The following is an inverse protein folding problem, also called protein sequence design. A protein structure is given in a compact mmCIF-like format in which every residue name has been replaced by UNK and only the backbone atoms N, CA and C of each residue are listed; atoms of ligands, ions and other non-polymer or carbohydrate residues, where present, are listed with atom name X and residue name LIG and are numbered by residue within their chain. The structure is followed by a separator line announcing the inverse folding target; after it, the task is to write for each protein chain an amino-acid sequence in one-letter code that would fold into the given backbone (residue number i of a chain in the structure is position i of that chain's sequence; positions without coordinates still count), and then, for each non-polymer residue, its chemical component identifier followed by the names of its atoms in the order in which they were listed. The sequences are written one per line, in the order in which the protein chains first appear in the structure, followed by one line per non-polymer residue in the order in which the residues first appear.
data_IF_213163639667
#
_entry.id   IF_213163639667
#
_cell.length_a   1.000
_cell.length_b   1.000
_cell.length_c   1.000
_cell.angle_alpha   90.00
_cell.angle_beta   90.00
_cell.angle_gamma   90.00
#
_symmetry.space_group_name_H-M   'P 1'
#
loop_
_entity.id
_entity.type
_entity.pdbx_description
1 polymer ?
#
# COMPACT_ATOMS: atom_id res chain seq x y z
N UNK A 1 -8.29 -16.25 -1.10
CA UNK A 1 -7.06 -15.69 -1.44
C UNK A 1 -5.46 -15.77 -2.06
N UNK A 2 -5.19 -16.83 -1.11
CA UNK A 2 -3.84 -16.46 -1.80
C UNK A 2 -3.89 -17.41 -3.39
N UNK A 3 -4.84 -18.56 -3.53
CA UNK A 3 -5.03 -19.22 -4.90
C UNK A 3 -5.31 -18.60 -5.99
N UNK A 4 -5.94 -17.36 -5.60
CA UNK A 4 -6.19 -16.44 -7.04
C UNK A 4 -5.31 -15.39 -7.01
N UNK A 5 -4.93 -14.80 -6.02
CA UNK A 5 -3.33 -13.98 -6.23
C UNK A 5 -2.37 -15.05 -7.45
N UNK A 6 -1.97 -16.02 -6.41
CA UNK A 6 -1.01 -16.51 -7.35
C UNK A 6 -1.28 -17.31 -8.88
N UNK A 7 -2.56 -17.35 -9.21
CA UNK A 7 -3.12 -17.63 -10.23
C UNK A 7 -3.33 -16.20 -11.26
N UNK A 8 -3.60 -14.77 -10.45
CA UNK A 8 -3.57 -13.67 -10.86
C UNK A 8 -4.96 -13.51 -11.33
N UNK A 9 -5.88 -14.12 -10.89
CA UNK A 9 -7.03 -13.58 -10.90
C UNK A 9 -7.52 -12.64 -9.91
N UNK A 10 -7.01 -12.33 -8.83
CA UNK A 10 -6.53 -10.94 -8.77
C UNK A 10 -5.55 -10.32 -8.22
N UNK A 11 -5.22 -8.61 -7.83
CA UNK A 11 -4.06 -8.12 -7.69
C UNK A 11 -3.96 -7.79 -5.94
N UNK A 12 -2.52 -7.34 -5.48
CA UNK A 12 -2.27 -6.90 -4.51
C UNK A 12 -1.93 -5.69 -4.61
N UNK A 13 -2.27 -4.65 -4.17
CA UNK A 13 -1.64 -3.10 -3.89
C UNK A 13 -0.81 -2.88 -2.49
N UNK A 14 0.19 -2.59 -2.89
CA UNK A 14 1.17 -1.59 -1.85
C UNK A 14 1.18 -0.49 -1.84
N UNK A 15 0.57 0.35 -0.54
CA UNK A 15 0.19 1.85 -0.33
C UNK A 15 1.52 1.88 -0.19
N UNK A 16 2.52 3.14 -0.33
CA UNK A 16 3.58 3.68 0.03
C UNK A 16 4.71 2.71 -0.64
N UNK A 17 5.38 3.94 -1.39
CA UNK A 17 6.69 3.07 -1.68
C UNK A 17 7.85 3.70 -1.79
N UNK A 18 8.30 3.64 -0.09
CA UNK A 18 9.19 3.91 0.23
C UNK A 18 10.17 2.86 0.52
N UNK A 19 11.10 3.03 1.53
CA UNK A 19 12.50 1.66 1.56
C UNK A 19 11.33 0.72 2.14
N UNK A 20 10.46 0.76 2.38
CA UNK A 20 9.72 -0.45 3.14
C UNK A 20 8.45 -1.26 1.92
N UNK A 21 7.89 -0.31 1.39
CA UNK A 21 6.81 -0.81 0.70
C UNK A 21 7.36 -0.99 -0.52
N UNK A 22 8.34 -0.64 -1.48
CA UNK A 22 8.74 -0.80 -2.61
C UNK A 22 9.40 -2.20 -2.40
N UNK A 23 10.49 -2.82 -1.85
CA UNK A 23 11.00 -3.93 -1.65
C UNK A 23 9.66 -4.71 -1.84
N UNK A 24 8.49 -4.69 -0.86
CA UNK A 24 7.49 -5.29 -0.31
C UNK A 24 7.11 -6.19 -2.27
N UNK A 25 6.85 -4.69 -2.61
CA UNK A 25 5.41 -4.59 -4.15
C UNK A 25 6.51 -5.01 -5.07
N UNK A 26 8.00 -4.84 -4.91
CA UNK A 26 8.79 -5.98 -5.89
C UNK A 26 8.76 -7.05 -5.97
N UNK A 27 8.82 -7.51 -4.43
CA UNK A 27 8.92 -9.09 -4.11
C UNK A 27 7.77 -9.71 -4.69
N UNK A 28 6.54 -8.93 -4.59
CA UNK A 28 4.83 -9.90 -4.65
C UNK A 28 5.36 -9.98 -6.59
N UNK A 29 5.84 -9.22 -6.85
CA UNK A 29 5.40 -8.78 -8.45
C UNK A 29 6.62 -9.80 -8.84
N UNK A 30 7.02 -10.13 -8.35
CA UNK A 30 7.95 -11.30 -9.25
C UNK A 30 7.04 -12.85 -9.70
N UNK A 31 6.05 -12.94 -8.50
CA UNK A 31 5.26 -14.59 -8.68
C UNK A 31 3.33 -13.92 -8.78
N UNK A 32 2.94 -12.48 -8.26
CA UNK A 32 1.82 -11.87 -8.43
C UNK A 32 1.73 -10.86 -9.11
N UNK A 33 0.29 -10.45 -9.61
CA UNK A 33 0.49 -8.89 -9.82
C UNK A 33 -0.05 -8.15 -9.14
N UNK A 34 0.80 -6.93 -9.10
CA UNK A 34 0.67 -5.89 -7.82
C UNK A 34 0.69 -4.66 -8.36
N UNK A 35 0.02 -4.03 -7.97
CA UNK A 35 -0.18 -2.24 -8.11
C UNK A 35 0.93 -1.87 -7.47
N UNK A 36 1.59 -0.99 -7.20
CA UNK A 36 2.20 -0.03 -6.90
C UNK A 36 1.80 1.79 -6.69
N UNK A 37 1.35 1.93 -5.19
CA UNK A 37 0.75 3.22 -5.28
C UNK A 37 1.15 4.17 -4.72
N UNK A 38 1.72 5.35 -5.04
CA UNK A 38 2.06 6.51 -4.26
C UNK A 38 1.47 7.50 -4.55
N UNK A 39 1.50 8.58 -3.50
CA UNK A 39 0.71 9.87 -3.57
C UNK A 39 1.61 10.84 -4.40
N UNK A 40 3.10 10.46 -4.66
CA UNK A 40 4.17 10.97 -5.45
C UNK A 40 3.83 10.46 -6.60
N UNK A 41 3.74 11.55 -7.18
CA UNK A 41 3.87 11.24 -8.93
C UNK A 41 5.47 11.48 -9.64
N UNK A 42 6.44 12.36 -8.89
CA UNK A 42 7.75 11.82 -9.18
C UNK A 42 8.47 10.58 -8.90
N UNK A 43 8.23 10.42 -7.72
CA UNK A 43 8.77 8.89 -6.79
C UNK A 43 7.66 7.80 -8.37
N UNK A 44 6.42 8.24 -8.63
CA UNK A 44 5.80 6.86 -9.25
C UNK A 44 6.66 7.17 -10.49
N UNK A 45 7.21 8.08 -10.87
CA UNK A 45 7.91 8.12 -12.60
C UNK A 45 8.79 7.65 -12.51
N UNK A 46 10.13 7.68 -11.26
CA UNK A 46 11.27 7.24 -11.20
C UNK A 46 11.34 6.03 -10.88
N UNK A 47 10.09 4.89 -10.14
CA UNK A 47 10.13 3.34 -10.08
C UNK A 47 9.57 3.04 -11.44
N UNK A 48 8.90 3.73 -12.53
CA UNK A 48 8.21 3.44 -14.19
C UNK A 48 9.84 3.24 -14.77
N UNK A 49 10.99 4.34 -14.20
CA UNK A 49 11.87 3.78 -14.94
C UNK A 49 12.81 3.06 -14.11
N UNK A 50 12.26 2.08 -13.64
CA UNK A 50 13.05 1.41 -12.66
C UNK A 50 14.69 2.32 -12.08
N UNK A 51 14.27 3.18 -11.16
CA UNK A 51 14.98 4.12 -10.35
C UNK A 51 14.16 3.93 -9.01
N UNK A 52 14.79 3.47 -8.02
CA UNK A 52 13.82 3.54 -6.47
C UNK A 52 14.41 5.02 -6.29
N UNK A 53 13.55 5.48 -5.35
CA UNK A 53 13.54 6.76 -5.28
C UNK A 53 13.78 7.04 -3.77
N UNK A 54 14.23 5.73 -2.80
CA UNK A 54 14.75 5.35 -1.84
C UNK A 54 15.94 5.43 -1.45
N UNK A 55 16.96 4.99 -3.09
CA UNK A 55 18.51 4.39 -2.97
C UNK A 55 18.78 3.64 -2.37
N UNK A 56 17.66 2.44 -1.80
CA UNK A 56 18.28 1.22 -1.46
C UNK A 56 18.42 0.03 -2.42
N UNK A 57 17.77 -0.40 -3.89
CA UNK A 57 17.54 -1.13 -4.50
C UNK A 57 18.03 -0.16 -5.83
N UNK A 58 19.17 -1.77 -6.34
CA UNK A 58 19.58 -1.43 -7.97
C UNK A 58 18.18 -1.43 -8.78
N UNK A 59 18.65 -1.18 -10.03
CA UNK A 59 17.14 -1.17 -11.17
C UNK A 59 17.41 -2.93 -11.32
N UNK A 60 18.29 -3.96 -11.06
CA UNK A 60 17.77 -5.29 -11.44
C UNK A 60 16.86 -6.02 -10.35
N UNK A 61 16.42 -4.62 -9.34
CA UNK A 61 15.41 -5.68 -8.08
C UNK A 61 14.14 -4.82 -9.05
N UNK A 62 13.62 -4.14 -10.43
CA UNK A 62 12.96 -4.35 -11.24
C UNK A 62 12.43 -5.40 -12.16
N UNK A 63 13.41 -6.17 -12.54
CA UNK A 63 13.66 -7.07 -13.70
C UNK A 63 12.33 -8.59 -13.44
N UNK A 64 11.60 -8.40 -14.08
CA UNK A 64 10.95 -9.61 -14.01
C UNK A 64 9.68 -9.60 -13.27
N UNK A 65 9.27 -8.46 -12.35
CA UNK A 65 8.37 -8.03 -12.11
C UNK A 65 6.87 -7.66 -12.79
N UNK A 66 5.93 -8.21 -12.94
CA UNK A 66 4.44 -7.80 -12.90
C UNK A 66 3.85 -6.68 -12.01
N UNK A 67 4.10 -5.79 -11.83
CA UNK A 67 3.90 -4.76 -11.01
C UNK A 67 3.67 -2.92 -12.35
N UNK A 68 2.36 -2.40 -11.88
CA UNK A 68 2.16 -1.23 -12.03
C UNK A 68 2.06 -0.32 -11.10
N UNK A 69 2.69 0.56 -11.72
CA UNK A 69 3.10 1.52 -10.75
C UNK A 69 2.28 2.91 -11.11
N UNK A 70 1.30 3.73 -9.84
CA UNK A 70 0.57 4.96 -10.29
C UNK A 70 0.05 5.66 -8.96
N UNK A 71 -0.31 6.50 -9.17
CA UNK A 71 -0.96 7.80 -8.57
C UNK A 71 -2.08 7.83 -8.46
N UNK A 72 -2.86 6.94 -9.85
CA UNK A 72 -4.21 7.17 -9.48
C UNK A 72 -4.83 6.15 -8.69
N UNK A 73 -5.90 6.92 -7.72
CA UNK A 73 -6.64 5.70 -7.23
C UNK A 73 -7.88 4.62 -7.99
N UNK A 74 -8.23 5.10 -9.30
CA UNK A 74 -8.86 4.41 -9.90
C UNK A 74 -8.73 2.92 -10.32
N UNK A 75 -6.90 2.89 -10.37
CA UNK A 75 -6.54 1.76 -10.26
C UNK A 75 -6.27 0.59 -9.60
N UNK A 76 -6.91 0.83 -8.25
CA UNK A 76 -7.02 -0.07 -7.28
C UNK A 76 -8.74 -0.43 -7.14
N UNK A 77 -9.28 -0.27 -7.64
CA UNK A 77 -10.82 -0.22 -7.98
C UNK A 77 -11.01 -2.28 -7.71
N UNK A 78 -10.01 -2.71 -8.55
CA UNK A 78 -9.83 -4.55 -8.95
C UNK A 78 -8.74 -5.34 -8.06
N UNK A 79 -8.39 -4.15 -6.98
CA UNK A 79 -7.76 -5.00 -6.04
C UNK A 79 -8.72 -5.37 -4.67
N UNK A 80 -7.87 -6.78 -4.45
CA UNK A 80 -8.22 -7.69 -3.42
C UNK A 80 -7.77 -7.23 -2.26
N UNK A 81 -6.45 -7.55 -1.90
CA UNK A 81 -5.58 -7.44 -1.12
C UNK A 81 -4.49 -5.70 -0.94
N UNK A 82 -4.77 -5.47 0.09
CA UNK A 82 -3.84 -4.31 0.35
C UNK A 82 -2.80 -3.88 0.94
N UNK A 83 -1.78 -3.95 1.14
CA UNK A 83 -0.67 -3.79 2.09
C UNK A 83 -0.25 -2.68 2.32
N UNK A 84 -0.32 -1.42 3.79
CA UNK A 84 -0.05 -0.25 4.27
C UNK A 84 1.47 -0.07 4.53
N UNK A 85 2.24 0.57 3.71
CA UNK A 85 3.85 0.57 4.13
C UNK A 85 4.05 1.81 4.22
N UNK A 86 3.38 3.00 4.41
CA UNK A 86 3.82 4.27 4.62
C UNK A 86 4.40 5.13 5.93
N UNK A 87 4.94 5.44 6.00
CA UNK A 87 6.10 6.59 7.54
C UNK A 87 5.28 6.85 8.71
N UNK A 88 5.44 6.63 9.67
CA UNK A 88 4.97 6.64 10.87
C UNK A 88 5.90 7.80 11.75
N UNK A 89 6.41 8.79 11.47
CA UNK A 89 7.42 9.71 11.86
C UNK A 89 6.82 10.29 13.11
N UNK A 90 8.06 10.30 13.99
CA UNK A 90 7.85 10.80 15.59
C UNK A 90 7.61 12.31 15.28
N UNK A 91 7.16 12.95 16.39
CA UNK A 91 6.93 14.21 16.23
C UNK A 91 7.76 14.67 17.45
N UNK A 92 7.33 16.03 17.66
CA UNK A 92 8.55 16.45 18.85
C UNK A 92 8.57 16.44 20.37
N UNK A 93 7.24 15.44 20.58
CA UNK A 93 6.87 14.70 21.74
C UNK A 93 6.57 13.46 21.58
N UNK A 94 7.63 12.67 20.78
CA UNK A 94 7.43 11.50 20.55
C UNK A 94 6.26 10.90 20.71
N UNK A 95 5.16 11.38 20.37
CA UNK A 95 3.98 10.82 19.24
C UNK A 95 4.07 10.47 17.96
N UNK A 96 3.98 9.32 17.72
CA UNK A 96 3.75 8.83 15.97
C UNK A 96 2.21 10.24 15.41
N UNK A 97 3.12 10.30 14.74
CA UNK A 97 2.50 10.90 13.36
C UNK A 97 1.69 10.10 12.55
N UNK A 98 0.36 9.89 12.50
CA UNK A 98 -0.38 9.28 11.79
C UNK A 98 -0.92 9.85 10.56
N UNK A 99 -0.40 11.04 10.09
CA UNK A 99 -1.24 11.57 9.15
C UNK A 99 -1.20 10.76 7.73
N UNK A 100 -0.27 10.46 7.71
CA UNK A 100 0.69 9.09 5.95
C UNK A 100 -0.32 8.19 6.29
N UNK A 101 -0.53 7.72 7.65
CA UNK A 101 -1.11 6.17 7.79
C UNK A 101 -2.87 6.70 7.78
N UNK A 102 -3.26 7.52 7.99
CA UNK A 102 -4.55 8.15 7.91
C UNK A 102 -4.77 8.57 6.31
N UNK A 103 -3.85 8.83 5.86
CA UNK A 103 -4.00 9.22 4.76
C UNK A 103 -4.11 8.18 3.59
N UNK A 104 -3.17 6.57 3.73
CA UNK A 104 -2.97 5.82 3.34
C UNK A 104 -4.50 4.95 3.10
N UNK A 105 -5.18 4.97 4.59
CA UNK A 105 -6.43 4.16 5.08
C UNK A 105 -7.74 4.95 4.34
N UNK A 106 -7.44 6.30 4.03
CA UNK A 106 -8.34 7.17 2.90
C UNK A 106 -8.17 6.82 2.04
N UNK A 107 -7.31 6.63 1.16
CA UNK A 107 -7.02 5.87 0.13
C UNK A 107 -7.38 4.35 -0.28
N UNK A 108 -7.68 3.52 0.38
CA UNK A 108 -8.06 1.90 0.58
C UNK A 108 -9.40 2.34 0.74
N UNK A 109 -10.15 3.41 1.88
CA UNK A 109 -11.53 3.09 2.00
C UNK A 109 -12.31 3.51 1.05
N UNK A 110 -11.62 4.64 0.48
CA UNK A 110 -12.67 4.69 -1.04
C UNK A 110 -12.62 3.72 -2.23
N UNK A 111 -11.73 3.00 -2.16
CA UNK A 111 -12.27 1.60 -2.92
C UNK A 111 -12.72 0.14 -2.53
N UNK A 112 -12.39 0.57 -0.96
CA UNK A 112 -12.38 -1.25 -0.35
C UNK A 112 -13.79 -1.82 -0.25
N UNK A 113 -13.82 -2.80 -0.62
CA UNK A 113 -15.18 -3.84 -1.19
C UNK A 113 -14.80 -4.57 0.25
N UNK A 114 -16.46 -5.66 0.26
CA UNK A 114 -16.13 -6.87 1.13
C UNK A 114 -15.83 -7.84 0.68
N UNK A 115 -14.85 -8.37 1.71
CA UNK A 115 -13.90 -9.77 0.81
C UNK A 115 -12.30 -9.13 0.94
N UNK A 116 -12.14 -8.17 0.82
CA UNK A 116 -10.98 -7.31 0.57
C UNK A 116 -9.91 -7.22 2.37
N UNK A 117 -9.14 -7.64 1.94
CA UNK A 117 -8.22 -7.34 2.89
C UNK A 117 -7.41 -5.95 2.81
N UNK A 118 -7.16 -5.52 4.33
CA UNK A 118 -6.08 -4.62 4.65
C UNK A 118 -5.42 -4.81 5.55
N UNK A 119 -3.77 -4.73 5.14
CA UNK A 119 -2.47 -5.18 6.37
C UNK A 119 -1.98 -4.06 6.42
N UNK A 120 -1.64 -3.37 7.71
CA UNK A 120 -0.99 -2.40 7.76
C UNK A 120 0.34 -3.23 8.48
N UNK A 121 1.54 -2.17 7.95
CA UNK A 121 2.54 -2.86 7.79
C UNK A 121 3.47 -1.97 8.73
N UNK A 122 3.00 -0.65 8.35
CA UNK A 122 3.46 0.51 9.08
C UNK A 122 4.12 0.40 10.54
N UNK A 123 4.84 0.50 11.24
CA UNK A 123 5.01 0.61 12.77
C UNK A 123 4.22 1.42 13.73
N UNK A 124 3.08 1.23 14.12
CA UNK A 124 2.34 1.61 14.61
C UNK A 124 2.05 1.36 16.51
N UNK A 125 1.64 2.10 17.75
CA UNK A 125 1.22 1.01 18.89
C UNK A 125 0.16 0.29 18.53
N UNK A 126 -0.15 -0.66 19.79
CA UNK A 126 -1.14 -1.40 19.70
C UNK A 126 -2.65 -0.47 20.07
N UNK A 127 -3.21 -1.17 19.08
CA UNK A 127 -5.03 -0.71 19.13
C UNK A 127 -5.11 0.24 18.03
N UNK A 128 -3.36 1.27 17.39
CA UNK A 128 -4.17 2.02 16.12
C UNK A 128 -4.64 1.50 14.89
N UNK A 129 -4.71 -0.16 14.69
CA UNK A 129 -5.60 -0.43 13.74
C UNK A 129 -7.06 -0.07 14.06
N UNK A 130 -7.06 -0.83 14.94
CA UNK A 130 -8.70 -0.94 15.50
C UNK A 130 -9.15 0.67 15.53
N UNK A 131 -8.62 1.65 16.17
CA UNK A 131 -8.69 2.75 16.82
C UNK A 131 -8.92 4.03 15.92
N UNK A 132 -7.66 4.07 14.58
CA UNK A 132 -7.66 5.02 14.29
C UNK A 132 -7.72 4.71 12.74
N UNK A 133 -7.14 3.63 12.48
CA UNK A 133 -7.41 2.95 10.68
C UNK A 133 -8.78 2.67 10.81
N UNK A 134 -9.36 1.83 11.24
CA UNK A 134 -10.65 0.87 10.84
C UNK A 134 -11.77 2.22 11.11
N UNK A 135 -12.01 3.37 11.61
CA UNK A 135 -12.73 4.36 11.56
C UNK A 135 -13.21 4.80 10.40
N UNK A 136 -11.77 5.32 10.07
CA UNK A 136 -11.97 5.64 8.37
C UNK A 136 -12.30 5.16 7.38
N UNK A 137 -11.72 3.83 7.58
CA UNK A 137 -12.34 2.29 6.58
C UNK A 137 -13.58 2.29 6.63
N UNK A 138 -14.28 2.58 7.78
CA UNK A 138 -15.63 2.33 7.57
C UNK A 138 -16.43 3.16 7.31
N UNK A 139 -15.75 4.39 7.68
CA UNK A 139 -16.47 6.21 7.08
C UNK A 139 -16.67 6.32 5.28
N UNK A 140 -15.29 5.42 4.88
CA UNK A 140 -15.16 5.79 3.18
C UNK A 140 -15.66 4.48 2.62
N UNK A 141 -16.26 3.40 3.07
CA UNK A 141 -16.04 2.11 2.45
C UNK A 141 -17.58 1.87 2.53
N UNK A 142 -18.27 2.39 3.74
CA UNK A 142 -19.69 2.17 4.16
C UNK A 142 -19.78 0.77 4.94
N UNK A 143 -18.55 -0.01 4.87
CA UNK A 143 -18.16 -1.17 5.44
C UNK A 143 -18.46 -1.12 7.28
N UNK A 144 -18.99 -2.44 7.76
CA UNK A 144 -18.31 -2.25 8.94
C UNK A 144 -17.73 -3.52 9.89
N UNK A 145 -16.93 -3.17 10.60
CA UNK A 145 -15.88 -3.92 11.44
C UNK A 145 -16.72 -4.20 12.59
N UNK A 146 -17.03 -5.81 12.43
CA UNK A 146 -17.77 -6.55 13.30
C UNK A 146 -19.34 -5.67 13.66
#
# INVERSE_FOLDING_TARGET
MYKKLKNKETKIAVIGLGYVGLPIALEFAKTMQVIGFDINQERVNMMKNNIDPSEELDATAFENCDIHFTTNIEDLKDVTFFIVAVPTPIDGHNLPDLTPLIGASKTVGKVLKKGNYVVFESTVYPGCTEEDCIPVLEQLSGLKYK
#
